data_IF_728745890753
#
_entry.id   IF_728745890753
#
_cell.length_a   1.000
_cell.length_b   1.000
_cell.length_c   1.000
_cell.angle_alpha   90.00
_cell.angle_beta   90.00
_cell.angle_gamma   90.00
#
_symmetry.space_group_name_H-M   'P 1'
#
loop_
_entity.id
_entity.type
_entity.pdbx_description
1 polymer ?
#
# COMPACT_ATOMS: atom_id res chain seq x y z
N UNK A 1 3.36 7.31 -20.12
CA UNK A 1 4.08 6.49 -19.13
C UNK A 1 3.63 5.93 -17.92
N UNK A 2 3.79 4.31 -18.09
CA UNK A 2 3.61 3.60 -16.65
C UNK A 2 3.37 4.70 -15.23
N UNK A 3 2.43 4.88 -14.15
CA UNK A 3 2.74 5.33 -13.11
C UNK A 3 2.17 4.19 -12.33
N UNK A 4 2.93 3.46 -11.72
CA UNK A 4 2.92 2.35 -10.30
C UNK A 4 2.93 3.29 -9.37
N UNK A 5 2.00 2.97 -8.75
CA UNK A 5 2.16 3.61 -6.82
C UNK A 5 1.85 2.72 -5.29
N UNK A 6 2.78 2.66 -4.52
CA UNK A 6 3.00 1.75 -3.82
C UNK A 6 1.50 2.27 -2.60
N UNK A 7 0.91 1.16 -2.38
CA UNK A 7 -0.49 1.89 -0.86
C UNK A 7 -0.42 0.71 -0.07
N UNK A 8 -0.75 1.71 1.32
CA UNK A 8 -0.52 0.85 2.86
C UNK A 8 -2.07 0.75 3.20
N UNK A 9 -2.36 -0.39 3.37
CA UNK A 9 -3.34 -0.49 4.59
C UNK A 9 -3.36 -1.25 6.10
N UNK A 10 -3.41 -0.51 6.85
CA UNK A 10 -3.28 -1.04 8.62
C UNK A 10 -4.51 -0.96 9.10
N UNK A 11 -4.61 -1.38 10.27
CA UNK A 11 -5.63 -1.02 11.79
C UNK A 11 -6.39 0.62 11.42
N UNK A 12 -5.58 1.30 11.50
CA UNK A 12 -6.08 2.68 11.55
C UNK A 12 -6.05 3.64 10.23
N UNK A 13 -5.47 3.23 8.86
CA UNK A 13 -6.03 3.23 7.68
C UNK A 13 -5.90 2.38 6.57
N UNK A 14 -7.06 2.82 6.02
CA UNK A 14 -7.75 1.31 4.72
C UNK A 14 -7.74 2.47 3.35
N UNK A 15 -7.21 2.22 2.15
CA UNK A 15 -7.79 2.92 0.78
C UNK A 15 -8.59 1.84 0.07
N UNK A 16 -9.30 1.94 -0.58
CA UNK A 16 -10.10 1.54 -1.36
C UNK A 16 -9.54 1.27 -2.89
N UNK A 17 -9.40 -0.18 -2.93
CA UNK A 17 -7.91 0.05 -3.99
C UNK A 17 -9.07 -0.83 -5.30
N UNK A 18 -9.94 -1.53 -5.08
CA UNK A 18 -10.98 -2.11 -5.83
C UNK A 18 -12.04 -0.74 -6.83
N UNK A 19 -11.02 -0.25 -7.52
CA UNK A 19 -11.76 0.63 -8.58
C UNK A 19 -11.57 0.59 -10.18
N UNK A 20 -11.72 1.35 -10.91
CA UNK A 20 -11.52 1.19 -12.37
C UNK A 20 -10.39 2.03 -12.75
N UNK A 21 -9.97 2.82 -11.70
CA UNK A 21 -8.66 3.99 -11.78
C UNK A 21 -7.01 3.50 -11.41
N UNK A 22 -7.63 1.79 -10.65
CA UNK A 22 -6.45 1.45 -10.53
C UNK A 22 -6.27 0.18 -11.14
N UNK A 23 -5.51 -0.59 -11.27
CA UNK A 23 -4.61 -1.89 -11.80
C UNK A 23 -4.07 -2.18 -10.71
N UNK A 24 -4.29 -3.87 -10.10
CA UNK A 24 -4.12 -4.13 -9.10
C UNK A 24 -2.79 -4.67 -9.51
N UNK A 25 -1.67 -4.62 -9.39
CA UNK A 25 -0.37 -6.01 -9.81
C UNK A 25 0.40 -6.83 -8.80
N UNK A 26 0.51 -5.88 -7.23
CA UNK A 26 1.03 -6.93 -6.04
C UNK A 26 0.35 -6.64 -5.19
N UNK A 27 0.37 -7.36 -4.22
CA UNK A 27 0.22 -7.71 -2.96
C UNK A 27 0.76 -8.11 -1.88
N UNK A 28 0.90 -7.48 -0.55
CA UNK A 28 2.45 -7.79 0.02
C UNK A 28 1.76 -7.99 1.46
N UNK A 29 1.68 -8.67 2.16
CA UNK A 29 0.93 -8.72 3.92
C UNK A 29 2.59 -8.87 4.78
N UNK A 30 2.42 -7.84 5.25
CA UNK A 30 3.78 -7.47 6.53
C UNK A 30 3.03 -7.59 7.82
N UNK A 31 4.10 -8.68 8.50
CA UNK A 31 3.84 -9.35 9.78
C UNK A 31 5.16 -8.85 10.98
N UNK A 32 4.64 -8.51 12.04
CA UNK A 32 5.80 -8.79 12.92
C UNK A 32 5.05 -9.71 13.83
N UNK A 33 6.27 -10.58 14.56
CA UNK A 33 5.75 -11.92 14.58
C UNK A 33 4.51 -12.42 13.93
N UNK A 34 3.82 -12.85 13.96
CA UNK A 34 2.84 -13.26 13.83
C UNK A 34 1.48 -12.57 13.16
N UNK A 35 1.47 -11.43 13.64
CA UNK A 35 0.31 -10.28 13.84
C UNK A 35 0.50 -9.58 12.33
N UNK A 36 -0.38 -9.57 11.79
CA UNK A 36 -0.30 -9.18 10.36
C UNK A 36 -0.51 -7.14 10.76
N UNK A 37 0.36 -6.71 10.31
CA UNK A 37 0.13 -4.92 10.75
C UNK A 37 0.03 -4.66 9.11
N UNK A 38 0.25 -4.49 8.30
CA UNK A 38 0.10 -3.66 7.05
C UNK A 38 0.47 -4.73 6.06
N UNK A 39 -0.94 -4.17 5.29
CA UNK A 39 -0.77 -4.79 3.62
C UNK A 39 -0.58 -4.06 2.93
N UNK A 40 0.46 -4.19 2.11
CA UNK A 40 0.94 -3.10 0.77
C UNK A 40 0.53 -3.40 -0.29
N UNK A 41 0.18 -2.62 -1.13
CA UNK A 41 0.03 -3.01 -2.53
C UNK A 41 0.34 -2.10 -3.75
N UNK A 42 1.05 -2.83 -4.74
CA UNK A 42 1.66 -2.14 -5.79
C UNK A 42 0.69 -1.95 -6.52
N UNK A 43 -0.27 -0.86 -7.41
CA UNK A 43 -0.54 -0.77 -8.42
C UNK A 43 -0.70 -0.11 -9.70
N UNK A 44 -1.06 -0.30 -10.74
CA UNK A 44 -0.61 1.09 -11.75
C UNK A 44 -1.94 1.66 -11.89
N UNK A 45 -1.57 2.85 -12.28
CA UNK A 45 -2.84 4.10 -11.39
C UNK A 45 -2.91 3.95 -13.29
N UNK A 46 -4.40 3.87 -13.84
CA UNK A 46 -4.80 3.66 -15.44
C UNK A 46 -5.45 5.08 -15.27
N UNK A 47 -6.10 5.54 -14.65
CA UNK A 47 -6.66 7.16 -14.95
C UNK A 47 -6.42 8.43 -13.67
N UNK A 48 -5.44 9.24 -14.02
CA UNK A 48 -4.71 10.10 -13.22
C UNK A 48 -5.65 11.12 -12.99
N UNK A 49 -6.92 11.45 -13.20
CA UNK A 49 -7.70 12.24 -12.37
C UNK A 49 -8.61 11.69 -11.25
N UNK A 50 -8.53 10.58 -11.79
CA UNK A 50 -9.24 9.40 -10.42
C UNK A 50 -8.93 9.59 -8.95
N UNK A 51 -9.54 9.84 -8.08
CA UNK A 51 -9.94 10.06 -6.42
C UNK A 51 -9.95 8.54 -5.98
N UNK A 52 -9.51 8.58 -4.93
CA UNK A 52 -8.87 6.81 -4.17
C UNK A 52 -9.73 7.43 -2.74
N UNK A 53 -10.52 6.78 -2.47
CA UNK A 53 -11.75 6.83 -1.02
C UNK A 53 -10.55 6.30 -0.21
N UNK A 54 -10.51 6.73 1.03
CA UNK A 54 -9.43 6.46 2.28
C UNK A 54 -10.14 6.57 3.11
N UNK A 55 -10.07 5.34 4.17
CA UNK A 55 -10.56 5.84 5.49
C UNK A 55 -9.83 5.92 6.52
N UNK A 56 -9.75 6.66 7.49
CA UNK A 56 -8.39 6.73 8.51
C UNK A 56 -9.65 6.93 9.89
N UNK A 57 -9.21 5.65 10.92
CA UNK A 57 -9.22 5.94 12.30
C UNK A 57 -8.45 6.39 13.07
N UNK A 58 -8.93 8.04 13.84
CA UNK A 58 -7.97 8.76 14.26
C UNK A 58 -8.81 8.85 15.77
N UNK A 59 -8.17 9.08 16.64
CA UNK A 59 -8.85 9.09 18.00
C UNK A 59 -10.22 9.14 18.39
N UNK A 60 -10.85 7.82 17.77
CA UNK A 60 -11.66 7.24 18.33
C UNK A 60 -13.29 7.77 17.04
N UNK A 61 -12.51 8.20 16.07
CA UNK A 61 -13.60 9.51 14.99
C UNK A 61 -12.99 8.45 13.70
N UNK A 62 -13.75 8.46 12.74
CA UNK A 62 -13.98 7.93 11.11
C UNK A 62 -13.44 8.95 10.14
N UNK A 63 -12.83 9.07 9.62
CA UNK A 63 -12.51 10.03 8.83
C UNK A 63 -12.15 9.47 7.23
N UNK A 64 -13.58 10.21 6.36
CA UNK A 64 -13.34 9.75 4.74
C UNK A 64 -13.18 10.36 3.98
N UNK A 65 -11.70 10.63 3.21
CA UNK A 65 -10.97 11.40 2.68
C UNK A 65 -11.23 10.82 1.31
N UNK A 66 -11.20 11.57 0.04
CA UNK A 66 -11.23 11.16 -1.38
C UNK A 66 -9.82 12.24 -1.70
N UNK A 67 -8.99 11.41 -1.97
CA UNK A 67 -7.33 11.92 -2.75
C UNK A 67 -7.52 12.20 -3.76
N UNK A 68 -6.78 12.39 -4.85
CA UNK A 68 -6.43 12.51 -6.04
C UNK A 68 -5.53 11.29 -6.19
N UNK A 69 -5.36 10.59 -7.21
CA UNK A 69 -4.33 9.60 -7.63
C UNK A 69 -2.89 10.28 -7.61
N UNK A 70 -3.18 12.07 -8.33
CA UNK A 70 -1.57 12.54 -8.49
C UNK A 70 -1.15 13.20 -6.93
N UNK A 71 -1.64 12.96 -6.13
CA UNK A 71 -1.01 13.65 -4.78
C UNK A 71 -0.18 11.97 -4.21
N UNK A 72 -0.14 11.07 -4.47
CA UNK A 72 0.45 9.80 -4.36
C UNK A 72 1.72 9.98 -5.02
N UNK A 73 2.68 9.20 -4.65
CA UNK A 73 4.02 8.98 -4.89
C UNK A 73 3.36 8.06 -6.16
N UNK A 74 4.75 8.18 -7.85
CA UNK A 74 4.49 7.47 -8.25
C UNK A 74 5.95 7.24 -8.84
N UNK A 75 5.78 5.74 -9.12
CA UNK A 75 6.95 5.12 -9.93
C UNK A 75 6.89 5.16 -11.50
N UNK A 76 8.01 5.26 -11.86
CA UNK A 76 7.94 5.18 -13.81
C UNK A 76 7.81 3.29 -13.98
N UNK A 77 8.12 2.48 -13.14
CA UNK A 77 8.69 1.29 -13.49
C UNK A 77 7.95 0.21 -12.08
N UNK A 78 7.89 -0.81 -12.08
CA UNK A 78 7.13 -1.58 -10.92
C UNK A 78 8.48 -1.83 -10.41
N UNK A 79 10.06 -2.22 -10.99
CA UNK A 79 10.87 -2.14 -10.07
C UNK A 79 11.82 -0.98 -8.89
N UNK A 80 11.01 0.16 -9.46
CA UNK A 80 11.22 1.36 -8.55
C UNK A 80 9.94 1.50 -7.23
N UNK A 81 8.73 0.90 -7.73
CA UNK A 81 7.87 0.75 -6.55
C UNK A 81 8.25 -0.46 -5.60
N UNK A 82 8.61 -1.34 -6.19
CA UNK A 82 9.19 -2.45 -5.45
C UNK A 82 10.68 -1.70 -4.48
N UNK A 83 11.43 -1.59 -4.90
CA UNK A 83 11.93 -0.56 -4.11
C UNK A 83 11.97 0.30 -3.18
N UNK A 84 11.13 1.16 -3.45
CA UNK A 84 10.29 2.07 -2.38
C UNK A 84 9.51 1.35 -1.26
N UNK A 85 8.85 0.26 -1.51
CA UNK A 85 8.37 -1.13 -0.73
C UNK A 85 9.12 -1.23 0.31
N UNK A 86 10.87 -1.76 -0.45
CA UNK A 86 11.16 -2.39 0.58
C UNK A 86 12.25 -1.69 1.25
N UNK A 87 12.52 -0.12 1.35
CA UNK A 87 12.44 0.65 1.90
C UNK A 87 11.40 1.55 2.90
N UNK A 88 10.15 1.52 2.84
CA UNK A 88 9.04 1.78 3.48
C UNK A 88 8.86 0.07 4.84
N UNK A 89 9.58 -1.23 4.72
CA UNK A 89 9.30 -2.13 4.87
C UNK A 89 10.71 -2.35 6.33
N UNK A 90 12.21 -2.00 5.60
CA UNK A 90 12.80 -1.59 6.01
C UNK A 90 13.12 -0.59 7.49
N UNK A 91 12.39 0.82 6.95
CA UNK A 91 12.08 1.53 8.26
C UNK A 91 11.09 1.33 9.05
N UNK A 92 10.02 0.38 8.63
CA UNK A 92 9.44 -0.10 9.72
C UNK A 92 10.06 -1.30 10.93
N UNK A 93 11.15 -2.05 10.16
CA UNK A 93 11.78 -3.18 11.14
C UNK A 93 12.91 -2.67 11.78
N UNK A 94 13.78 -1.46 11.57
CA UNK A 94 14.81 -1.26 11.83
C UNK A 94 14.92 -1.07 13.04
N UNK A 95 14.76 -1.82 14.28
CA UNK A 95 14.75 -2.04 15.82
C UNK A 95 15.38 -3.42 15.70
N UNK A 96 15.84 -4.11 16.87
CA UNK A 96 16.58 -4.82 17.66
C UNK A 96 15.34 -6.25 16.94
N UNK A 97 13.94 -5.99 16.94
CA UNK A 97 12.89 -6.59 16.07
C UNK A 97 12.70 -6.81 14.90
N UNK A 98 13.87 -6.60 13.68
CA UNK A 98 14.08 -6.84 11.94
C UNK A 98 13.46 -8.18 12.36
N UNK A 99 14.49 -9.32 13.12
CA UNK A 99 14.29 -10.67 13.00
C UNK A 99 13.13 -11.19 13.57
N UNK A 100 11.67 -10.32 13.76
CA UNK A 100 10.73 -10.69 13.72
C UNK A 100 9.50 -10.52 12.73
N UNK A 101 10.19 -9.50 11.81
CA UNK A 101 9.43 -9.57 10.92
C UNK A 101 9.50 -9.97 9.24
N UNK A 102 8.10 -9.81 8.54
CA UNK A 102 8.33 -10.88 7.67
C UNK A 102 7.64 -9.85 6.30
N UNK A 103 7.93 -10.01 4.95
CA UNK A 103 7.30 -9.40 4.14
C UNK A 103 6.62 -10.89 3.32
N UNK A 104 5.05 -10.96 3.07
CA UNK A 104 4.98 -11.94 2.30
C UNK A 104 4.00 -11.47 0.90
N UNK A 105 4.49 -12.04 -0.39
CA UNK A 105 3.87 -11.68 -1.21
C UNK A 105 2.57 -12.15 -1.77
N UNK A 106 1.27 -12.08 -1.74
CA UNK A 106 0.32 -12.47 -1.08
C UNK A 106 -0.13 -13.56 -3.04
N UNK A 107 -0.02 -14.60 -2.90
CA UNK A 107 -0.22 -15.54 -4.05
C UNK A 107 -2.21 -15.03 -4.53
N UNK A 108 -3.04 -14.41 -4.01
CA UNK A 108 -3.84 -13.81 -4.70
C UNK A 108 -4.12 -12.50 -5.37
N UNK A 109 -3.60 -12.39 -6.10
CA UNK A 109 -4.32 -11.17 -6.64
C UNK A 109 -5.14 -11.70 -7.68
N UNK A 110 -6.12 -11.92 -7.14
CA UNK A 110 -7.10 -12.72 -8.07
C UNK A 110 -8.61 -13.19 -7.15
N UNK A 111 -9.34 -13.05 -7.02
CA UNK A 111 -10.67 -13.47 -6.69
C UNK A 111 -11.45 -12.46 -7.17
#
# INVERSE_FOLDING_TARGET
>A
MEKYSVFTNKDTFQTVLENDALEIIESYQFYFFDSLKATYTIAKIVDDNAKIKLYEKYDGKEYVNNIHVKFFETFPTIEEAREELNEIVKASGNSEDSQHSKLVKSENASV
#
